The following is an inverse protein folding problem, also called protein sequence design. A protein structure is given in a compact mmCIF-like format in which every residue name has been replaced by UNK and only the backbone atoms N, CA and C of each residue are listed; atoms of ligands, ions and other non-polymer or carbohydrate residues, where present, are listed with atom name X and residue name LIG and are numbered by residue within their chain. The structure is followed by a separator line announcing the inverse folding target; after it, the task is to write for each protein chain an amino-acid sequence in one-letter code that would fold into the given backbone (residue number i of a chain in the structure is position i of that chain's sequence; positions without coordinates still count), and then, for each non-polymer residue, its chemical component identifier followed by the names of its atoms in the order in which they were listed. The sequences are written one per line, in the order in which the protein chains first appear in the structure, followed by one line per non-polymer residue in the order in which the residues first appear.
data_IF_336690426859
#
_entry.id   IF_336690426859
#
_cell.length_a   1.000
_cell.length_b   1.000
_cell.length_c   1.000
_cell.angle_alpha   90.00
_cell.angle_beta   90.00
_cell.angle_gamma   90.00
#
_symmetry.space_group_name_H-M   'P 1'
#
loop_
_entity.id
_entity.type
_entity.pdbx_description
1 polymer ?
#
# COMPACT_ATOMS: atom_id res chain seq x y z
N UNK A 1 9.64 42.13 -32.02
CA UNK A 1 10.23 40.92 -32.09
C UNK A 1 11.66 41.00 -31.73
N UNK A 2 12.33 40.41 -30.70
CA UNK A 2 13.41 40.84 -29.79
C UNK A 2 14.06 39.36 -29.95
N UNK A 3 15.28 39.35 -30.16
CA UNK A 3 15.70 38.00 -30.15
C UNK A 3 16.50 37.65 -28.51
N UNK A 4 16.48 36.74 -28.13
CA UNK A 4 16.91 35.72 -26.99
C UNK A 4 18.04 35.90 -26.40
N UNK A 5 18.95 36.42 -25.78
CA UNK A 5 20.34 35.85 -25.56
C UNK A 5 21.03 34.69 -25.23
N UNK A 6 22.00 34.15 -25.93
CA UNK A 6 22.73 32.77 -25.76
C UNK A 6 23.10 32.79 -24.10
N UNK A 7 22.68 31.50 -23.69
CA UNK A 7 23.46 30.98 -22.67
C UNK A 7 25.38 30.02 -22.69
N UNK A 8 25.77 30.82 -21.86
CA UNK A 8 26.87 30.22 -22.12
C UNK A 8 27.33 29.14 -21.22
N UNK A 9 27.88 27.79 -22.01
CA UNK A 9 28.18 26.64 -21.42
C UNK A 9 29.54 26.32 -20.08
N UNK A 10 28.95 26.15 -18.77
CA UNK A 10 29.92 25.99 -18.29
C UNK A 10 30.82 25.14 -18.38
N UNK A 11 32.54 25.16 -18.36
CA UNK A 11 33.04 23.37 -18.43
C UNK A 11 33.22 22.68 -17.63
N UNK A 12 32.85 21.78 -18.65
CA UNK A 12 33.01 20.32 -18.09
C UNK A 12 34.57 19.69 -17.31
N UNK A 13 35.05 19.99 -16.53
CA UNK A 13 36.30 19.32 -16.39
C UNK A 13 36.01 17.76 -16.30
N UNK A 14 37.04 16.66 -17.34
CA UNK A 14 36.71 15.60 -17.00
C UNK A 14 37.78 15.03 -15.34
N UNK A 15 36.97 13.99 -14.37
CA UNK A 15 38.24 13.71 -13.38
C UNK A 15 38.20 12.34 -14.07
N UNK A 16 39.94 12.27 -14.20
CA UNK A 16 40.58 11.17 -14.21
C UNK A 16 40.52 9.98 -13.52
N UNK A 17 39.95 8.77 -13.94
CA UNK A 17 40.04 7.56 -13.34
C UNK A 17 41.39 7.27 -13.59
N UNK A 18 41.84 6.72 -12.12
CA UNK A 18 43.00 6.00 -12.53
C UNK A 18 43.25 4.49 -12.88
N UNK A 19 43.65 4.11 -14.04
CA UNK A 19 43.38 2.50 -13.90
C UNK A 19 44.44 1.99 -13.02
N UNK A 20 43.74 0.93 -12.37
CA UNK A 20 44.45 -0.04 -12.00
C UNK A 20 44.97 -1.52 -12.71
N UNK A 21 46.24 -1.81 -12.89
CA UNK A 21 46.78 -3.05 -13.47
C UNK A 21 46.96 -4.00 -12.28
N UNK A 22 45.94 -5.34 -12.86
CA UNK A 22 46.63 -6.42 -11.93
C UNK A 22 46.89 -7.70 -13.17
N UNK A 23 47.88 -7.90 -12.85
CA UNK A 23 48.59 -8.88 -13.36
C UNK A 23 48.30 -10.39 -13.54
N UNK A 24 47.92 -11.01 -14.67
CA UNK A 24 47.62 -12.50 -14.92
C UNK A 24 48.79 -13.29 -14.37
N UNK A 25 48.62 -14.42 -13.70
CA UNK A 25 49.13 -15.29 -13.71
C UNK A 25 48.10 -16.81 -12.92
N UNK A 26 48.45 -17.92 -13.69
CA UNK A 26 48.71 -18.68 -14.38
C UNK A 26 48.11 -20.11 -14.50
N UNK A 27 47.90 -20.45 -15.57
CA UNK A 27 47.47 -21.84 -16.09
C UNK A 27 47.33 -23.31 -15.59
N UNK A 28 46.33 -23.80 -15.24
CA UNK A 28 46.15 -25.63 -15.21
C UNK A 28 47.31 -26.30 -14.37
N UNK A 29 46.56 -27.18 -13.10
CA UNK A 29 46.45 -28.15 -13.05
C UNK A 29 45.44 -29.11 -13.04
N UNK A 30 45.31 -30.20 -13.96
CA UNK A 30 44.54 -31.43 -13.65
C UNK A 30 44.81 -32.56 -12.65
N UNK A 31 43.88 -32.76 -12.09
CA UNK A 31 43.48 -33.92 -10.77
C UNK A 31 42.20 -34.34 -11.01
N UNK A 32 41.82 -35.49 -11.52
CA UNK A 32 40.69 -36.29 -12.19
C UNK A 32 41.50 -37.68 -10.67
N UNK A 33 39.93 -38.22 -10.45
CA UNK A 33 39.90 -39.51 -9.44
C UNK A 33 39.60 -39.16 -8.55
N UNK A 34 38.75 -39.93 -7.59
CA UNK A 34 37.87 -41.33 -8.29
C UNK A 34 36.67 -41.57 -7.57
N UNK A 35 35.65 -42.11 -8.14
CA UNK A 35 34.54 -43.31 -7.46
C UNK A 35 34.10 -43.34 -6.41
N UNK A 36 32.96 -42.86 -5.62
CA UNK A 36 32.48 -43.46 -4.81
C UNK A 36 31.08 -43.44 -4.70
N UNK A 37 31.04 -44.66 -5.57
CA UNK A 37 28.86 -44.69 -6.13
C UNK A 37 28.61 -45.07 -4.69
N UNK A 38 27.71 -44.49 -3.92
CA UNK A 38 26.95 -44.80 -2.93
C UNK A 38 25.25 -45.09 -3.61
N UNK A 39 25.10 -46.25 -4.28
CA UNK A 39 23.77 -46.35 -4.33
C UNK A 39 22.89 -47.11 -3.17
N UNK A 40 22.30 -45.88 -2.65
CA UNK A 40 21.64 -46.27 -1.48
C UNK A 40 20.29 -46.42 -2.14
N UNK A 41 19.54 -47.98 -2.17
CA UNK A 41 17.90 -47.89 -2.54
C UNK A 41 16.92 -47.47 -1.78
N UNK A 42 16.48 -46.64 -1.18
CA UNK A 42 15.32 -45.76 -0.66
C UNK A 42 14.35 -46.94 -0.83
N UNK A 43 13.30 -47.83 0.02
CA UNK A 43 12.29 -48.28 -0.25
C UNK A 43 11.54 -47.34 -0.66
N UNK A 44 10.47 -47.74 -1.46
CA UNK A 44 9.10 -46.51 -1.75
C UNK A 44 8.20 -46.94 -0.43
N UNK A 45 7.84 -45.93 0.19
CA UNK A 45 6.96 -45.49 1.09
C UNK A 45 5.88 -45.02 0.34
N UNK A 46 4.61 -46.06 0.33
CA UNK A 46 3.55 -45.47 0.05
C UNK A 46 2.95 -44.65 0.34
N UNK A 47 2.32 -43.35 -0.06
CA UNK A 47 1.29 -42.76 0.20
C UNK A 47 0.77 -42.56 1.83
N UNK A 48 1.12 -41.08 2.23
CA UNK A 48 0.59 -40.32 2.87
C UNK A 48 1.33 -39.31 1.70
N UNK A 49 -0.11 -38.60 1.52
CA UNK A 49 -0.35 -37.85 0.31
C UNK A 49 -0.94 -36.52 1.83
N UNK A 50 0.28 -36.01 2.21
CA UNK A 50 0.40 -34.66 3.17
C UNK A 50 -0.29 -33.89 2.09
N UNK A 51 -1.50 -33.19 2.10
CA UNK A 51 -2.11 -32.04 1.83
C UNK A 51 -1.14 -31.14 2.29
N UNK A 52 -0.83 -29.99 1.04
CA UNK A 52 -0.02 -29.47 1.09
C UNK A 52 -0.96 -28.51 2.31
N UNK A 53 -0.26 -27.53 3.15
CA UNK A 53 -1.17 -26.67 3.68
C UNK A 53 -1.85 -25.81 2.60
N UNK A 54 -3.40 -25.96 2.89
CA UNK A 54 -3.73 -24.56 1.99
C UNK A 54 -2.95 -24.00 2.19
N UNK A 55 -2.89 -22.53 0.82
CA UNK A 55 -2.69 -21.12 1.31
C UNK A 55 -3.21 -20.41 2.15
N UNK A 56 -2.91 -20.01 3.16
CA UNK A 56 -4.03 -19.56 4.46
C UNK A 56 -4.52 -18.07 3.59
N UNK A 57 -5.63 -18.37 3.47
CA UNK A 57 -6.17 -16.93 2.66
C UNK A 57 -5.62 -15.94 3.19
N UNK A 58 -5.41 -14.85 2.41
CA UNK A 58 -4.52 -13.54 2.55
C UNK A 58 -5.45 -13.10 4.02
N UNK A 59 -5.02 -12.89 4.96
CA UNK A 59 -6.00 -11.92 5.81
C UNK A 59 -6.58 -10.93 5.41
N UNK A 60 -7.55 -10.32 4.34
CA UNK A 60 -7.19 -9.47 3.68
C UNK A 60 -8.68 -9.18 2.34
N UNK A 61 -9.06 -10.63 2.20
CA UNK A 61 -9.94 -11.02 1.25
C UNK A 61 -11.62 -10.39 2.07
N UNK A 62 -12.01 -9.41 1.58
CA UNK A 62 -13.41 -9.16 2.12
C UNK A 62 -14.38 -9.56 3.13
N UNK A 63 -13.63 -9.09 4.36
CA UNK A 63 -14.47 -9.05 5.76
C UNK A 63 -16.06 -8.75 6.03
N UNK A 64 -16.39 -7.45 5.15
CA UNK A 64 -17.80 -7.10 4.74
C UNK A 64 -19.04 -8.10 4.00
N UNK A 65 -19.81 -7.92 4.98
CA UNK A 65 -21.16 -8.74 4.20
C UNK A 65 -21.81 -7.76 3.37
N UNK A 66 -21.34 -8.07 1.87
CA UNK A 66 -22.21 -7.02 1.36
C UNK A 66 -23.29 -6.16 1.58
N UNK A 67 -23.18 -4.73 1.64
CA UNK A 67 -24.98 -4.08 2.06
C UNK A 67 -25.09 -3.81 0.60
N UNK A 68 -26.77 -4.01 0.42
CA UNK A 68 -28.08 -4.57 -0.69
C UNK A 68 -27.43 -4.53 -1.62
N UNK A 69 -26.41 -3.17 -1.94
CA UNK A 69 -26.15 -2.68 -3.76
C UNK A 69 -24.77 -3.71 -3.91
N UNK A 70 -23.96 -4.99 -2.86
CA UNK A 70 -23.42 -5.79 -3.13
C UNK A 70 -21.94 -5.23 -3.24
N UNK A 71 -21.33 -4.45 -2.23
CA UNK A 71 -20.07 -3.71 -1.97
C UNK A 71 -19.82 -3.08 -0.69
N UNK A 72 -19.36 -3.08 0.50
CA UNK A 72 -18.90 -2.81 1.78
C UNK A 72 -18.08 -1.50 1.83
N UNK A 73 -18.40 -0.16 2.39
CA UNK A 73 -18.14 0.80 2.82
C UNK A 73 -16.45 0.32 3.41
N UNK A 74 -15.49 0.95 3.17
CA UNK A 74 -14.28 0.50 4.17
C UNK A 74 -14.78 1.50 5.84
N UNK A 75 -14.37 0.45 6.61
CA UNK A 75 -15.12 1.04 7.81
C UNK A 75 -13.68 2.03 8.73
N UNK A 76 -13.05 2.49 7.67
CA UNK A 76 -11.68 3.67 8.23
C UNK A 76 -12.74 4.66 7.37
N UNK A 77 -13.53 5.15 6.59
CA UNK A 77 -13.64 6.08 5.90
C UNK A 77 -14.84 6.78 6.59
N UNK A 78 -14.88 8.33 6.38
CA UNK A 78 -15.64 9.07 6.93
C UNK A 78 -16.84 9.52 6.58
N UNK A 79 -17.04 9.95 5.14
CA UNK A 79 -17.60 10.42 4.12
C UNK A 79 -17.93 9.69 2.65
N UNK A 80 -16.57 8.99 2.07
CA UNK A 80 -16.56 8.47 1.12
C UNK A 80 -16.47 7.27 0.99
N UNK A 81 -17.16 6.62 0.95
CA UNK A 81 -17.21 4.91 1.19
C UNK A 81 -15.64 4.13 0.41
N UNK A 82 -15.47 4.74 -0.27
CA UNK A 82 -13.94 4.02 -0.72
C UNK A 82 -12.79 4.93 0.07
N UNK A 83 -13.04 5.38 1.05
CA UNK A 83 -11.43 5.74 1.18
C UNK A 83 -11.39 5.29 2.44
N UNK A 84 -10.22 4.99 3.14
CA UNK A 84 -9.04 5.34 2.65
C UNK A 84 -8.52 4.76 1.30
N UNK A 85 -7.84 5.18 0.14
CA UNK A 85 -8.01 4.68 -1.13
C UNK A 85 -6.06 4.80 -1.40
N UNK A 86 -5.69 3.62 -1.79
CA UNK A 86 -6.02 2.11 -2.08
C UNK A 86 -6.24 1.62 -1.10
N UNK A 87 -7.42 0.46 -0.92
CA UNK A 87 -7.64 -0.47 -0.29
C UNK A 87 -8.11 -1.76 -0.08
N UNK A 88 -7.34 -2.43 0.60
CA UNK A 88 -7.47 -4.08 0.60
C UNK A 88 -8.86 -4.31 0.69
N UNK A 89 -9.85 -3.84 1.52
CA UNK A 89 -11.48 -3.67 1.53
C UNK A 89 -11.99 -3.89 0.70
N UNK A 90 -11.55 -3.15 -1.22
CA UNK A 90 -11.99 -3.48 -2.35
C UNK A 90 -11.40 -4.03 -2.89
N UNK A 91 -10.90 -5.56 -2.32
CA UNK A 91 -10.49 -6.49 -3.02
C UNK A 91 -11.05 -7.96 -2.15
N UNK A 92 -10.79 -8.87 -3.30
CA UNK A 92 -11.74 -10.32 -2.90
C UNK A 92 -10.52 -11.41 -3.37
N UNK A 93 -10.24 -12.46 -2.58
CA UNK A 93 -9.12 -13.43 -3.06
C UNK A 93 -9.37 -13.74 -4.17
N UNK A 94 -8.21 -14.49 -4.76
CA UNK A 94 -8.45 -15.03 -6.32
C UNK A 94 -6.89 -15.40 -6.56
N UNK A 95 -6.78 -16.84 -6.70
CA UNK A 95 -5.78 -17.21 -6.52
C UNK A 95 -5.01 -17.04 -8.07
N UNK A 96 -6.10 -17.56 -9.20
CA UNK A 96 -5.27 -17.23 -10.56
C UNK A 96 -4.52 -15.71 -10.47
N UNK A 97 -5.19 -14.91 -9.54
CA UNK A 97 -4.41 -13.37 -9.27
C UNK A 97 -2.43 -13.55 -9.58
N UNK A 98 -2.01 -12.92 -10.26
CA UNK A 98 -0.39 -12.39 -9.71
C UNK A 98 -0.48 -12.08 -7.84
N UNK A 99 -1.24 -11.59 -7.55
CA UNK A 99 -1.22 -11.11 -6.09
C UNK A 99 -1.92 -11.99 -5.26
N UNK A 100 -2.40 -12.94 -5.71
CA UNK A 100 -3.65 -13.77 -4.94
C UNK A 100 -4.83 -12.51 -4.36
N UNK A 101 -5.48 -11.81 -5.00
CA UNK A 101 -5.89 -10.49 -4.80
C UNK A 101 -6.85 -10.11 -6.33
N UNK A 102 -8.07 -9.90 -6.20
CA UNK A 102 -8.20 -9.14 -7.48
C UNK A 102 -9.46 -7.57 -6.66
N UNK A 103 -8.91 -6.73 -7.74
CA UNK A 103 -9.87 -5.56 -7.28
C UNK A 103 -11.10 -6.10 -7.31
N UNK A 104 -11.99 -5.14 -6.73
CA UNK A 104 -13.82 -5.34 -6.81
C UNK A 104 -14.77 -3.79 -6.24
N UNK A 105 -14.05 -3.14 -7.37
CA UNK A 105 -14.40 -1.66 -6.90
C UNK A 105 -15.98 -1.47 -7.73
N UNK A 106 -16.56 -0.95 -7.07
CA UNK A 106 -18.18 -0.46 -7.64
C UNK A 106 -17.85 0.77 -7.83
N UNK A 107 -18.86 1.41 -8.72
CA UNK A 107 -19.31 2.96 -9.01
C UNK A 107 -19.81 3.06 -7.92
N UNK A 108 -20.88 2.69 -7.00
CA UNK A 108 -21.49 2.91 -5.96
C UNK A 108 -20.34 3.45 -4.65
N UNK A 109 -19.33 2.93 -4.39
CA UNK A 109 -18.39 3.34 -3.59
C UNK A 109 -17.91 4.95 -3.30
N UNK A 110 -18.58 5.52 -4.43
CA UNK A 110 -17.91 7.47 -5.16
C UNK A 110 -19.18 8.23 -4.92
N UNK A 111 -19.02 8.99 -4.83
CA UNK A 111 -20.42 10.06 -5.00
C UNK A 111 -21.03 9.83 -5.75
N UNK A 112 -22.62 9.39 -6.15
CA UNK A 112 -23.35 9.90 -7.32
C UNK A 112 -22.56 10.91 -8.25
N UNK A 113 -22.93 11.69 -7.78
CA UNK A 113 -22.38 12.92 -8.23
C UNK A 113 -21.21 13.11 -9.01
N UNK A 114 -19.96 12.53 -8.74
CA UNK A 114 -18.43 12.68 -9.15
C UNK A 114 -19.01 11.41 -10.24
N UNK A 115 -19.60 10.63 -10.15
CA UNK A 115 -20.38 9.48 -11.10
C UNK A 115 -20.96 9.94 -12.14
N UNK A 116 -21.72 10.66 -11.96
CA UNK A 116 -22.75 11.28 -13.20
C UNK A 116 -21.73 12.32 -13.95
N UNK A 117 -20.54 12.83 -13.40
CA UNK A 117 -19.57 13.72 -14.52
C UNK A 117 -18.32 13.05 -15.07
N UNK A 118 -18.66 11.85 -15.27
CA UNK A 118 -17.42 10.54 -15.85
C UNK A 118 -17.92 9.85 -16.61
N UNK A 119 -17.24 9.62 -17.94
CA UNK A 119 -17.43 9.37 -19.22
C UNK A 119 -17.30 7.58 -18.23
N UNK A 120 -18.18 6.18 -19.21
CA UNK A 120 -18.22 6.00 -18.87
C UNK A 120 -16.94 4.31 -18.54
N UNK A 121 -16.16 4.84 -19.65
CA UNK A 121 -14.38 4.30 -19.23
C UNK A 121 -13.60 5.00 -18.47
N UNK A 122 -14.28 6.27 -18.08
CA UNK A 122 -13.16 6.68 -16.90
C UNK A 122 -13.61 6.63 -15.47
N UNK A 123 -14.93 5.67 -14.94
CA UNK A 123 -15.65 5.82 -14.20
C UNK A 123 -14.58 4.92 -13.49
N UNK A 124 -14.23 4.75 -11.68
CA UNK A 124 -13.58 3.32 -10.96
C UNK A 124 -13.76 2.33 -11.56
N UNK A 125 -14.80 1.88 -11.64
CA UNK A 125 -15.37 0.59 -11.38
C UNK A 125 -15.13 -0.11 -12.79
N UNK A 126 -14.71 0.71 -13.92
CA UNK A 126 -13.83 0.22 -15.27
C UNK A 126 -12.96 0.69 -15.44
N UNK A 127 -12.13 1.00 -14.33
CA UNK A 127 -10.15 1.43 -14.58
C UNK A 127 -10.01 0.48 -13.64
N UNK A 128 -10.49 -0.01 -12.25
CA UNK A 128 -9.92 -0.90 -11.45
C UNK A 128 -10.55 -2.34 -11.28
N UNK A 129 -11.84 -2.23 -11.05
CA UNK A 129 -12.51 -3.59 -11.41
C UNK A 129 -11.98 -4.48 -12.45
N UNK A 130 -11.99 -5.46 -11.45
CA UNK A 130 -10.85 -6.96 -12.26
C UNK A 130 -9.43 -6.89 -12.15
N UNK A 131 -8.73 -5.64 -12.48
CA UNK A 131 -7.22 -5.81 -11.60
C UNK A 131 -6.98 -6.69 -10.75
N UNK A 132 -5.24 -7.11 -10.73
CA UNK A 132 -4.55 -7.63 -9.94
C UNK A 132 -4.13 -6.72 -8.97
N UNK A 133 -4.32 -5.78 -8.88
CA UNK A 133 -4.16 -4.92 -7.90
C UNK A 133 -3.76 -2.82 -8.35
N UNK A 134 -3.59 -2.50 -7.36
CA UNK A 134 -3.24 -0.77 -7.35
C UNK A 134 -2.39 -0.16 -7.89
N UNK A 135 -2.44 0.57 -8.78
CA UNK A 135 -0.79 1.47 -9.51
C UNK A 135 0.08 1.74 -8.42
N UNK A 136 1.21 1.39 -8.41
CA UNK A 136 2.82 1.32 -7.61
C UNK A 136 3.13 2.80 -7.08
N UNK A 137 2.99 3.73 -8.10
CA UNK A 137 3.14 5.12 -8.14
C UNK A 137 1.38 5.87 -8.04
N UNK A 138 0.34 5.15 -7.40
CA UNK A 138 -0.97 5.81 -7.27
C UNK A 138 -0.79 6.80 -5.54
N UNK A 139 -1.69 7.67 -5.37
CA UNK A 139 -1.57 8.54 -4.61
C UNK A 139 -2.31 7.47 -3.29
N UNK A 140 -1.92 7.56 -1.90
CA UNK A 140 -2.87 6.97 -1.12
C UNK A 140 -3.51 8.04 -0.64
N UNK A 141 -4.63 7.92 -0.41
CA UNK A 141 -5.92 9.10 0.12
C UNK A 141 -6.14 8.58 1.47
N UNK A 142 -6.51 10.01 2.43
CA UNK A 142 -7.55 9.66 3.43
C UNK A 142 -8.62 10.89 3.82
N UNK A 143 -9.60 11.12 4.28
CA UNK A 143 -10.41 12.07 4.21
C UNK A 143 -11.02 12.19 5.81
N UNK A 144 -10.82 13.27 6.35
CA UNK A 144 -10.78 13.53 7.54
C UNK A 144 -12.37 14.40 8.01
N UNK A 145 -12.84 14.80 9.00
CA UNK A 145 -13.71 15.08 9.57
C UNK A 145 -13.83 16.72 9.47
N UNK A 146 -12.56 17.20 9.50
CA UNK A 146 -12.53 18.68 9.45
C UNK A 146 -11.29 19.17 9.10
N UNK A 147 -10.75 20.52 9.25
CA UNK A 147 -9.69 21.27 8.79
C UNK A 147 -8.69 20.69 9.60
N UNK A 148 -7.61 20.25 8.77
CA UNK A 148 -6.56 19.81 9.40
C UNK A 148 -5.38 21.15 9.35
N UNK A 149 -4.66 21.22 10.46
CA UNK A 149 -3.22 22.09 11.12
C UNK A 149 -2.34 21.67 9.49
N UNK A 150 -1.85 22.56 8.73
CA UNK A 150 -1.15 22.83 8.15
C UNK A 150 0.04 22.29 7.95
N UNK A 151 0.94 22.60 8.96
CA UNK A 151 2.24 22.35 9.17
C UNK A 151 2.22 21.23 9.34
N UNK A 152 1.48 20.91 10.20
CA UNK A 152 1.30 19.10 10.94
C UNK A 152 1.29 17.91 9.83
N UNK A 153 0.73 18.13 8.89
CA UNK A 153 1.03 17.51 7.60
C UNK A 153 2.05 17.09 6.96
N UNK A 154 3.08 18.51 7.16
CA UNK A 154 4.55 17.79 6.28
C UNK A 154 5.12 17.29 7.72
N UNK A 155 4.83 17.31 8.99
CA UNK A 155 5.58 16.80 9.75
C UNK A 155 5.94 15.44 9.21
N UNK A 156 7.44 14.54 9.75
CA UNK A 156 8.38 13.43 9.00
C UNK A 156 7.26 11.87 9.11
N UNK A 157 6.48 12.14 10.82
CA UNK A 157 5.83 10.94 11.23
C UNK A 157 4.25 11.33 11.13
N UNK A 158 3.63 12.68 10.64
CA UNK A 158 2.56 12.55 10.71
C UNK A 158 1.55 11.46 9.90
N UNK A 159 2.25 11.37 8.80
CA UNK A 159 1.81 9.86 8.00
C UNK A 159 2.85 8.79 7.64
N UNK A 160 2.95 7.27 7.95
CA UNK A 160 3.71 6.86 7.84
C UNK A 160 3.18 5.72 6.90
N UNK A 161 4.31 5.27 5.54
CA UNK A 161 4.05 4.32 4.78
C UNK A 161 4.55 2.80 5.11
N UNK A 162 4.96 1.91 5.40
CA UNK A 162 5.89 0.54 5.27
C UNK A 162 5.10 -0.15 4.53
N UNK A 163 6.57 -0.95 3.73
CA UNK A 163 6.14 -2.54 3.21
C UNK A 163 5.40 -3.10 4.34
N UNK A 164 4.64 -4.03 4.50
CA UNK A 164 3.81 -5.05 5.02
C UNK A 164 4.92 -5.87 5.35
N UNK A 165 5.93 -6.37 4.33
CA UNK A 165 6.48 -8.20 4.24
C UNK A 165 7.76 -7.33 5.56
N UNK A 166 8.91 -6.26 4.99
CA UNK A 166 9.72 -5.98 5.77
C UNK A 166 9.96 -5.00 6.86
N UNK A 167 8.70 -4.36 7.18
CA UNK A 167 8.66 -3.13 8.07
C UNK A 167 9.33 -2.10 7.57
N UNK A 168 10.22 -1.92 6.39
CA UNK A 168 10.53 -0.69 6.11
C UNK A 168 9.56 0.34 6.28
N UNK A 169 9.95 1.70 5.81
CA UNK A 169 9.80 2.92 5.69
C UNK A 169 9.54 3.19 4.37
N UNK A 170 8.83 3.91 3.65
CA UNK A 170 8.84 4.26 2.14
C UNK A 170 8.96 5.69 2.38
N UNK A 171 9.69 6.27 1.42
CA UNK A 171 9.98 7.81 1.22
C UNK A 171 8.17 8.30 0.48
N UNK A 172 7.64 9.48 1.35
CA UNK A 172 6.33 9.68 0.89
C UNK A 172 6.56 11.12 0.62
N UNK A 173 5.76 11.93 0.20
CA UNK A 173 5.26 13.30 0.03
C UNK A 173 3.29 13.63 0.79
N UNK A 174 3.27 13.81 2.11
CA UNK A 174 2.01 14.45 1.83
C UNK A 174 1.55 15.78 2.14
N UNK A 175 0.16 15.74 0.86
CA UNK A 175 0.19 17.23 0.95
C UNK A 175 -1.41 17.02 1.06
N UNK A 176 -2.34 18.45 1.09
CA UNK A 176 -3.64 18.39 1.04
C UNK A 176 -4.35 17.72 -0.31
N UNK A 177 -5.13 18.00 -0.62
CA UNK A 177 -5.87 16.99 -2.29
C UNK A 177 -6.74 18.54 -2.39
N UNK A 178 -6.67 19.00 -3.32
CA UNK A 178 -7.31 20.01 -4.25
C UNK A 178 -8.43 20.70 -3.68
N UNK A 179 -9.08 19.76 -3.26
CA UNK A 179 -10.40 20.10 -3.29
C UNK A 179 -10.33 20.46 -1.58
N UNK A 180 -9.60 20.17 -0.74
CA UNK A 180 -9.56 20.42 0.77
C UNK A 180 -9.02 21.51 1.03
N UNK A 181 -8.61 22.76 0.34
CA UNK A 181 -8.28 24.43 -0.17
C UNK A 181 -9.86 25.29 0.92
N UNK A 182 -11.00 24.65 0.61
CA UNK A 182 -12.41 25.15 0.86
C UNK A 182 -12.71 24.99 2.26
N UNK A 183 -12.41 25.81 3.50
CA UNK A 183 -12.93 25.26 4.34
C UNK A 183 -14.26 25.36 4.87
N UNK A 184 -15.06 25.72 3.74
CA UNK A 184 -16.72 25.33 3.65
C UNK A 184 -17.12 23.74 3.34
N UNK A 185 -15.99 22.84 2.58
CA UNK A 185 -16.32 21.69 2.70
C UNK A 185 -16.25 21.02 4.07
N UNK A 186 -17.05 19.88 4.34
CA UNK A 186 -17.11 19.07 5.44
C UNK A 186 -16.24 18.17 6.06
N UNK A 187 -15.37 18.14 4.66
CA UNK A 187 -14.28 17.09 4.77
C UNK A 187 -13.27 17.29 4.08
N UNK A 188 -11.79 17.32 4.47
CA UNK A 188 -10.52 17.36 4.10
C UNK A 188 -9.81 16.05 3.62
N UNK A 189 -9.07 16.32 2.77
CA UNK A 189 -8.56 14.89 1.95
C UNK A 189 -6.89 15.41 1.99
N UNK A 190 -6.21 14.25 2.30
CA UNK A 190 -4.79 14.07 2.29
C UNK A 190 -4.48 13.51 0.77
N UNK A 191 -3.77 13.58 0.42
CA UNK A 191 -3.28 13.10 -0.80
C UNK A 191 -2.06 12.70 -0.28
N UNK A 192 -1.36 11.27 -0.37
CA UNK A 192 0.05 10.88 0.08
C UNK A 192 0.66 10.48 -1.31
N UNK A 193 1.95 11.11 -1.59
CA UNK A 193 2.40 10.30 -2.99
C UNK A 193 3.88 9.62 -2.62
N UNK A 194 3.87 8.35 -3.03
CA UNK A 194 5.66 7.49 -2.79
C UNK A 194 6.18 8.12 -3.34
N UNK A 195 7.37 8.34 -2.85
CA UNK A 195 8.38 9.43 -3.58
C UNK A 195 9.48 8.07 -4.49
N UNK A 196 9.17 7.25 -4.33
CA UNK A 196 9.53 5.68 -4.80
C UNK A 196 8.57 4.87 -5.24
N UNK A 197 8.63 4.00 -6.59
CA UNK A 197 7.74 3.09 -6.75
C UNK A 197 7.40 2.36 -5.88
N UNK A 198 6.30 2.36 -5.50
CA UNK A 198 6.34 0.42 -4.29
C UNK A 198 5.98 -1.12 -5.36
N UNK A 199 7.08 -1.47 -4.79
CA UNK A 199 7.43 -2.73 -5.42
C UNK A 199 5.97 -3.92 -5.82
N UNK A 200 5.64 -4.15 -7.19
CA UNK A 200 4.54 -4.69 -7.63
C UNK A 200 4.33 -6.10 -7.08
N UNK A 201 3.23 -6.35 -6.47
CA UNK A 201 2.50 -7.71 -5.46
C UNK A 201 2.86 -7.57 -4.02
N UNK A 202 3.64 -6.30 -3.70
CA UNK A 202 3.58 -6.18 -2.47
C UNK A 202 2.54 -5.62 -1.67
N UNK A 203 2.35 -5.74 -0.57
CA UNK A 203 1.68 -4.98 0.42
C UNK A 203 2.36 -3.90 1.22
N UNK A 204 1.08 -2.81 1.40
CA UNK A 204 1.82 -1.70 1.89
C UNK A 204 1.21 -1.20 2.96
N UNK A 205 1.29 -0.72 4.09
CA UNK A 205 0.59 -0.27 5.18
C UNK A 205 0.73 1.38 5.27
N UNK A 206 -0.32 2.19 5.45
CA UNK A 206 -0.32 3.51 5.59
C UNK A 206 -0.84 3.72 6.64
N UNK A 207 -0.58 4.83 7.64
CA UNK A 207 -0.73 4.96 8.61
C UNK A 207 -0.82 6.35 9.19
N UNK A 208 -2.00 6.85 9.58
CA UNK A 208 -2.22 8.29 10.00
C UNK A 208 -1.89 8.03 11.54
N UNK A 209 -0.67 9.12 11.94
CA UNK A 209 0.07 9.67 13.64
C UNK A 209 -0.89 9.92 14.59
N UNK A 210 -0.87 10.34 15.47
CA UNK A 210 -0.75 11.44 16.50
C UNK A 210 0.03 13.00 16.13
N UNK A 211 0.85 12.86 15.51
CA UNK A 211 1.80 13.85 14.90
C UNK A 211 0.90 15.06 13.79
N UNK A 212 -0.08 14.25 12.84
CA UNK A 212 -1.64 14.93 12.89
C UNK A 212 -1.90 15.24 13.05
N UNK A 213 -2.55 16.72 13.11
CA UNK A 213 -4.01 17.35 14.38
C UNK A 213 -4.68 18.27 13.23
N UNK A 214 -5.63 18.57 13.97
CA UNK A 214 -6.89 19.21 13.23
C UNK A 214 -6.20 20.92 13.51
N UNK A 215 -6.97 21.52 12.66
CA UNK A 215 -7.07 22.51 12.65
C UNK A 215 -6.97 24.14 13.84
N UNK A 216 -7.69 23.24 14.95
CA UNK A 216 -7.41 23.48 16.72
C UNK A 216 -6.10 23.04 17.24
N UNK A 217 -5.47 22.51 16.98
CA UNK A 217 -4.23 21.58 16.99
C UNK A 217 -4.71 20.16 18.34
N UNK A 218 -6.06 19.67 18.28
CA UNK A 218 -6.60 18.81 18.73
C UNK A 218 -6.00 17.49 17.49
N UNK A 219 -5.83 16.38 18.64
CA UNK A 219 -5.49 14.84 17.39
C UNK A 219 -7.02 14.69 16.75
N UNK A 220 -6.27 13.80 15.62
CA UNK A 220 -7.31 13.03 14.94
C UNK A 220 -7.92 12.49 15.27
N UNK A 221 -8.89 12.88 15.63
CA UNK A 221 -10.10 11.46 16.40
C UNK A 221 -10.09 10.03 15.67
N UNK A 222 -10.08 9.04 16.42
CA UNK A 222 -10.19 7.83 15.95
C UNK A 222 -11.66 7.30 14.53
N UNK A 223 -12.21 7.40 14.04
CA UNK A 223 -13.54 6.95 13.62
C UNK A 223 -14.22 5.73 13.76
N UNK A 224 -15.53 6.66 14.45
CA UNK A 224 -16.37 5.73 15.47
C UNK A 224 -16.51 4.06 14.61
N UNK A 225 -16.64 4.10 12.99
CA UNK A 225 -16.56 3.13 12.06
C UNK A 225 -14.92 2.21 12.52
N UNK A 226 -14.04 2.49 12.94
CA UNK A 226 -13.07 2.06 13.24
C UNK A 226 -13.20 1.85 14.86
N UNK A 227 -13.48 2.23 15.54
CA UNK A 227 -13.47 2.14 17.25
C UNK A 227 -14.25 0.87 16.88
N UNK A 228 -15.60 0.89 16.60
CA UNK A 228 -16.42 -0.22 16.44
C UNK A 228 -15.61 -1.59 15.82
N UNK A 229 -15.17 -1.31 14.72
CA UNK A 229 -14.29 -2.29 14.14
C UNK A 229 -13.03 -2.84 15.56
N UNK A 230 -12.75 -1.94 15.97
CA UNK A 230 -12.11 -2.64 16.98
C UNK A 230 -12.11 -3.20 18.26
N UNK A 231 -13.27 -2.42 18.53
CA UNK A 231 -13.70 -2.77 20.08
C UNK A 231 -14.94 -3.22 20.25
N UNK A 232 -15.84 -3.79 18.78
CA UNK A 232 -17.82 -4.31 19.01
C UNK A 232 -17.20 -5.74 18.85
N UNK A 233 -18.37 -6.40 18.58
CA UNK A 233 -18.00 -7.61 18.88
C UNK A 233 -17.05 -9.05 18.10
N UNK A 234 -16.37 -9.70 19.67
CA UNK A 234 -14.79 -9.77 19.15
C UNK A 234 -15.19 -10.78 18.00
N UNK A 235 -16.72 -11.46 17.76
CA UNK A 235 -16.98 -12.51 16.69
C UNK A 235 -16.96 -11.97 15.36
N UNK A 236 -17.12 -10.49 15.07
CA UNK A 236 -17.60 -9.87 14.20
C UNK A 236 -16.48 -10.28 13.08
N UNK A 237 -16.33 -10.40 11.97
CA UNK A 237 -15.53 -10.69 11.06
C UNK A 237 -14.53 -9.27 11.04
N UNK A 238 -15.62 -7.67 11.05
CA UNK A 238 -14.79 -6.57 10.80
C UNK A 238 -13.88 -6.54 12.25
N UNK A 239 -14.17 -7.46 13.63
CA UNK A 239 -13.25 -6.95 14.74
C UNK A 239 -12.50 -7.84 14.09
N UNK A 240 -12.49 -9.35 14.12
CA UNK A 240 -10.91 -10.08 13.80
C UNK A 240 -10.29 -9.62 12.65
N UNK A 241 -10.11 -8.69 11.88
CA UNK A 241 -9.80 -8.02 10.64
C UNK A 241 -8.78 -6.75 11.57
N UNK A 242 -9.79 -5.81 11.88
CA UNK A 242 -8.92 -5.05 12.37
C UNK A 242 -8.22 -5.26 13.56
N UNK A 243 -8.33 -6.19 14.39
CA UNK A 243 -7.38 -6.51 15.06
C UNK A 243 -5.78 -7.20 14.51
N UNK A 244 -6.28 -7.83 13.51
CA UNK A 244 -5.21 -8.46 12.65
C UNK A 244 -4.40 -7.55 12.37
N UNK A 245 -5.01 -6.39 11.70
CA UNK A 245 -4.12 -5.36 11.12
C UNK A 245 -3.80 -4.55 11.94
N UNK A 246 -4.16 -4.22 13.15
CA UNK A 246 -3.31 -3.81 14.58
C UNK A 246 -2.40 -4.44 15.01
N UNK A 247 -2.45 -5.66 15.13
CA UNK A 247 -1.39 -6.66 15.39
C UNK A 247 -0.10 -6.83 14.10
N UNK A 248 -0.34 -6.15 13.39
CA UNK A 248 0.72 -6.37 12.11
C UNK A 248 1.52 -5.25 12.41
N UNK A 249 0.87 -3.61 12.66
CA UNK A 249 1.25 -2.62 12.52
C UNK A 249 1.85 -2.72 13.80
N UNK A 250 1.78 -3.04 15.02
CA UNK A 250 2.50 -3.15 16.26
C UNK A 250 3.95 -3.78 16.23
N UNK A 251 4.10 -4.49 15.07
CA UNK A 251 5.30 -5.39 14.79
C UNK A 251 6.27 -4.36 13.99
N UNK A 252 5.86 -2.94 13.61
CA UNK A 252 6.63 -2.34 13.02
C UNK A 252 7.49 -1.51 13.60
N UNK A 253 7.22 -1.59 14.87
CA UNK A 253 7.47 -0.63 16.44
C UNK A 253 6.65 0.83 16.80
N UNK A 254 5.77 0.81 15.24
CA UNK A 254 4.47 2.07 15.52
C UNK A 254 3.57 1.35 16.47
N UNK A 255 3.81 2.43 17.38
CA UNK A 255 2.32 2.01 18.45
C UNK A 255 1.00 2.46 17.85
N UNK A 256 0.17 1.01 17.19
CA UNK A 256 -0.66 1.25 16.76
C UNK A 256 -2.10 2.45 17.93
N UNK A 257 -1.64 2.43 19.32
CA UNK A 257 -2.46 2.87 19.76
C UNK A 257 -2.04 4.63 19.57
N UNK A 258 -1.52 5.04 19.12
CA UNK A 258 -0.69 6.35 18.73
C UNK A 258 -0.63 6.84 17.46
#
# INVERSE_FOLDING_TARGET
MSPCPALRSAGHTPRQVAKVPRRGLGALCLLALVFAAFVVWDPVIPGIAGAAPEPEAAPGAAVGAAEGDGYVCNPLGTATCSLPWPTNFATRADAGSPTGLRVDVSDAMFSPELIAHLPGAERPAAIYDGTSGFSPMGPIMFEFPGPLDRESIHRPDSVVVLNARTGERVAIQAQYGELAYDDAVPTQMVKVWPRVTFEFGERYVAIITDDLKLADGSPVPLETKLVNALFGDPESPLTQWARARQAEVATSGIDPAR
#
